data_IF_701712159360
#
_entry.id   IF_701712159360
#
_cell.length_a   1.000
_cell.length_b   1.000
_cell.length_c   1.000
_cell.angle_alpha   90.00
_cell.angle_beta   90.00
_cell.angle_gamma   90.00
#
_symmetry.space_group_name_H-M   'P 1'
#
loop_
_entity.id
_entity.type
_entity.pdbx_description
1 polymer ?
#
# COMPACT_ATOMS: atom_id res chain seq x y z
N UNK A 1 28.08 -61.71 17.63
CA UNK A 1 27.89 -60.57 17.99
C UNK A 1 27.12 -59.81 16.20
N UNK A 2 25.80 -59.23 16.59
CA UNK A 2 24.91 -58.57 15.37
C UNK A 2 24.95 -57.08 15.47
N UNK A 3 25.54 -56.78 14.83
CA UNK A 3 25.23 -55.24 14.54
C UNK A 3 23.98 -54.98 14.37
N UNK A 4 23.91 -54.11 14.92
CA UNK A 4 21.85 -53.47 14.51
C UNK A 4 22.95 -52.21 14.05
N UNK A 5 22.24 -51.87 12.41
CA UNK A 5 22.80 -50.82 11.80
C UNK A 5 21.84 -49.70 12.50
N UNK A 6 21.81 -48.62 12.76
CA UNK A 6 20.25 -48.04 13.01
C UNK A 6 20.85 -46.76 11.89
N UNK A 7 19.29 -46.48 11.11
CA UNK A 7 20.01 -45.38 9.39
C UNK A 7 19.72 -44.18 10.52
N UNK A 8 20.57 -43.19 9.79
CA UNK A 8 20.23 -42.12 10.75
C UNK A 8 19.07 -41.76 10.13
N UNK A 9 18.61 -40.57 11.07
CA UNK A 9 17.61 -39.96 10.99
C UNK A 9 17.41 -38.91 9.35
N UNK A 10 16.61 -39.05 8.71
CA UNK A 10 16.67 -38.26 7.35
C UNK A 10 16.84 -36.46 8.17
N UNK A 11 17.24 -35.86 6.67
CA UNK A 11 17.59 -34.05 7.11
C UNK A 11 16.65 -33.74 6.77
N UNK A 12 15.99 -32.65 7.89
CA UNK A 12 14.97 -31.85 7.44
C UNK A 12 14.12 -31.76 6.43
N UNK A 13 14.98 -31.94 5.32
CA UNK A 13 14.40 -31.74 3.56
C UNK A 13 13.82 -33.01 3.55
N UNK A 14 14.63 -34.36 4.01
CA UNK A 14 14.25 -35.60 3.53
C UNK A 14 12.63 -35.40 4.24
N UNK A 15 12.71 -34.95 5.65
CA UNK A 15 11.58 -35.06 6.48
C UNK A 15 10.06 -34.79 6.15
N UNK A 16 9.89 -33.27 5.32
CA UNK A 16 9.26 -32.40 4.68
C UNK A 16 8.87 -33.12 3.29
N UNK A 17 9.45 -33.38 2.76
CA UNK A 17 9.17 -33.88 1.20
C UNK A 17 8.97 -35.51 0.90
N UNK A 18 9.27 -36.32 2.05
CA UNK A 18 9.47 -37.83 1.22
C UNK A 18 10.25 -37.84 0.14
N UNK A 19 10.87 -39.35 0.62
CA UNK A 19 12.23 -40.08 -0.01
C UNK A 19 12.00 -40.23 -1.48
N UNK A 20 11.32 -39.29 -2.46
CA UNK A 20 11.16 -39.60 -3.93
C UNK A 20 11.11 -38.16 -4.87
N UNK A 21 12.29 -37.66 -5.71
CA UNK A 21 12.11 -37.61 -6.77
C UNK A 21 14.00 -36.87 -7.33
N UNK A 22 14.05 -38.37 -8.09
CA UNK A 22 15.25 -38.02 -8.84
C UNK A 22 15.36 -37.54 -10.03
N UNK A 23 16.18 -36.31 -9.95
CA UNK A 23 16.85 -35.59 -11.48
C UNK A 23 15.64 -35.23 -12.64
N UNK A 24 15.65 -33.49 -12.04
CA UNK A 24 15.69 -32.86 -13.31
C UNK A 24 16.43 -31.49 -13.18
N UNK A 25 17.58 -31.22 -13.97
CA UNK A 25 19.03 -30.89 -14.17
C UNK A 25 18.36 -29.76 -13.09
N UNK A 26 19.40 -29.23 -11.92
CA UNK A 26 20.13 -27.98 -11.47
C UNK A 26 20.32 -27.13 -12.11
N UNK A 27 19.02 -26.89 -12.70
CA UNK A 27 20.03 -24.77 -13.02
C UNK A 27 19.96 -24.45 -11.53
N UNK A 28 21.39 -24.40 -11.23
CA UNK A 28 22.02 -23.96 -10.25
C UNK A 28 21.80 -22.52 -10.13
N UNK A 29 20.48 -21.99 -9.09
CA UNK A 29 20.83 -20.76 -8.70
C UNK A 29 21.81 -20.97 -7.36
N UNK A 30 22.41 -19.79 -7.44
CA UNK A 30 23.98 -20.28 -6.57
C UNK A 30 22.93 -19.88 -4.99
N UNK A 31 22.11 -19.32 -4.30
CA UNK A 31 21.45 -19.08 -3.66
C UNK A 31 20.99 -20.20 -2.54
N UNK A 32 21.31 -20.44 -1.85
CA UNK A 32 20.40 -21.89 -1.15
C UNK A 32 19.42 -21.09 -0.40
N UNK A 33 18.15 -21.85 -0.04
CA UNK A 33 17.41 -21.86 0.61
C UNK A 33 17.25 -20.70 2.35
N UNK A 34 18.89 -21.79 3.09
CA UNK A 34 18.72 -21.03 4.11
C UNK A 34 19.35 -19.12 4.00
N UNK A 35 20.22 -18.88 2.95
CA UNK A 35 20.67 -17.68 2.66
C UNK A 35 19.19 -16.84 2.23
N UNK A 36 18.44 -17.24 1.09
CA UNK A 36 17.06 -16.46 1.18
C UNK A 36 16.31 -16.56 2.69
N UNK A 37 16.16 -17.35 3.49
CA UNK A 37 15.44 -17.05 4.46
C UNK A 37 16.58 -15.87 5.47
N UNK A 38 17.83 -15.74 5.89
CA UNK A 38 18.93 -14.78 6.33
C UNK A 38 18.40 -13.63 5.63
N UNK A 39 18.41 -13.39 4.44
CA UNK A 39 17.62 -12.36 3.28
C UNK A 39 16.41 -11.39 4.15
N UNK A 40 15.30 -12.40 4.21
CA UNK A 40 13.91 -11.97 4.30
C UNK A 40 14.39 -12.07 5.95
N UNK A 41 14.94 -12.29 7.02
CA UNK A 41 14.70 -11.68 8.24
C UNK A 41 15.68 -10.50 7.89
N UNK A 42 17.13 -10.26 7.92
CA UNK A 42 17.50 -8.94 7.68
C UNK A 42 16.69 -7.81 6.92
N UNK A 43 15.74 -8.20 6.01
CA UNK A 43 14.92 -7.58 5.09
C UNK A 43 13.36 -7.22 6.05
N UNK A 44 12.49 -8.01 7.21
CA UNK A 44 11.88 -7.39 7.96
C UNK A 44 12.30 -7.12 9.12
N UNK A 45 14.03 -7.08 9.59
CA UNK A 45 14.44 -5.84 10.72
C UNK A 45 14.20 -4.42 10.11
N UNK A 46 14.90 -4.24 8.68
CA UNK A 46 14.80 -2.99 8.26
C UNK A 46 13.45 -2.88 7.94
N UNK A 47 11.99 -3.52 7.54
CA UNK A 47 10.65 -3.65 7.30
C UNK A 47 10.04 -2.96 8.51
N UNK A 48 10.46 -3.66 9.39
CA UNK A 48 10.30 -3.12 10.75
C UNK A 48 10.64 -2.01 11.69
N UNK A 49 11.62 -1.33 11.32
CA UNK A 49 12.49 0.05 11.19
C UNK A 49 11.51 1.28 10.89
N UNK A 50 10.97 1.03 8.90
CA UNK A 50 10.41 1.27 8.36
C UNK A 50 9.02 1.85 9.01
N UNK A 51 8.35 0.49 9.17
CA UNK A 51 6.73 0.88 9.55
C UNK A 51 6.69 1.40 11.28
N UNK A 52 7.75 1.43 12.06
CA UNK A 52 7.93 2.16 13.14
C UNK A 52 8.07 3.04 13.33
N UNK A 53 8.34 3.75 12.43
CA UNK A 53 9.01 5.25 11.75
C UNK A 53 7.42 5.53 11.66
N UNK A 54 6.74 5.05 10.75
CA UNK A 54 5.52 5.53 10.06
C UNK A 54 4.77 5.19 11.10
N UNK A 55 4.47 4.70 11.80
CA UNK A 55 3.51 4.15 13.24
C UNK A 55 3.18 5.48 13.83
N UNK A 56 4.69 5.76 14.45
CA UNK A 56 5.12 6.62 15.09
C UNK A 56 4.92 8.14 14.56
N UNK A 57 4.28 8.06 13.95
CA UNK A 57 3.20 9.59 13.32
C UNK A 57 3.95 10.31 11.99
N UNK A 58 5.30 9.20 11.91
CA UNK A 58 6.28 9.39 10.89
C UNK A 58 6.81 11.30 10.55
N UNK A 59 6.70 11.85 9.38
CA UNK A 59 6.54 13.27 9.30
C UNK A 59 5.79 13.66 10.69
N UNK A 60 4.59 13.86 10.91
CA UNK A 60 4.44 14.41 11.77
C UNK A 60 4.70 14.27 13.33
N UNK A 61 5.53 13.27 13.73
CA UNK A 61 6.35 13.58 15.03
C UNK A 61 6.73 14.67 15.20
N UNK A 62 6.57 15.19 16.68
CA UNK A 62 7.34 16.26 17.16
C UNK A 62 8.97 16.62 16.56
N UNK A 63 8.90 17.61 15.82
CA UNK A 63 10.12 18.46 15.17
C UNK A 63 10.84 16.99 14.05
N UNK A 64 9.84 16.68 13.71
CA UNK A 64 10.31 16.15 12.12
C UNK A 64 10.18 16.57 11.26
N UNK A 65 9.47 17.59 10.93
CA UNK A 65 9.44 18.88 10.29
C UNK A 65 10.40 19.61 10.62
N UNK A 66 11.19 19.65 11.41
CA UNK A 66 12.38 20.77 11.20
C UNK A 66 13.48 20.52 10.15
N UNK A 67 14.10 21.44 9.76
CA UNK A 67 15.21 21.86 8.94
C UNK A 67 16.60 20.79 8.87
N UNK A 68 16.48 20.17 9.90
CA UNK A 68 17.78 18.96 9.94
C UNK A 68 17.10 17.75 10.35
N UNK A 69 15.88 17.81 10.03
CA UNK A 69 14.81 16.61 9.95
C UNK A 69 14.50 16.03 8.55
N UNK A 70 14.09 17.08 7.65
CA UNK A 70 13.79 16.83 6.74
C UNK A 70 14.74 15.52 5.87
N UNK A 71 13.56 15.03 4.80
CA UNK A 71 14.10 13.79 4.12
C UNK A 71 15.50 13.96 3.59
N UNK A 72 15.16 14.78 3.10
CA UNK A 72 16.57 14.90 2.19
C UNK A 72 18.35 15.28 2.51
N UNK A 73 17.89 15.86 3.94
CA UNK A 73 18.87 16.45 4.81
C UNK A 73 19.68 14.09 5.26
N UNK A 74 21.47 14.53 5.29
CA UNK A 74 21.40 13.31 4.83
C UNK A 74 21.44 12.38 6.41
N UNK A 75 21.80 13.01 7.36
CA UNK A 75 21.58 12.26 8.79
C UNK A 75 20.32 12.52 9.05
N UNK A 76 19.29 12.65 8.74
CA UNK A 76 18.00 12.48 9.19
C UNK A 76 17.06 11.42 9.48
N UNK A 77 16.66 10.98 10.29
CA UNK A 77 15.92 10.29 10.31
C UNK A 77 15.57 9.28 9.44
N UNK A 78 14.81 9.92 8.41
CA UNK A 78 14.13 9.48 7.05
C UNK A 78 15.10 9.28 6.18
N UNK A 79 16.37 10.02 5.96
CA UNK A 79 17.58 8.91 5.50
C UNK A 79 18.19 8.15 6.22
N UNK A 80 18.29 8.05 7.25
CA UNK A 80 19.32 6.74 7.95
C UNK A 80 18.11 5.50 7.56
N UNK A 81 16.41 5.22 7.69
CA UNK A 81 15.99 4.38 7.47
C UNK A 81 16.07 4.20 5.81
N UNK A 82 16.24 5.32 4.74
CA UNK A 82 16.33 5.01 3.40
C UNK A 82 17.36 4.14 3.18
N UNK A 83 18.51 4.65 3.92
CA UNK A 83 20.21 4.33 3.52
C UNK A 83 20.10 2.64 4.56
N UNK A 84 19.59 2.37 5.53
CA UNK A 84 19.62 0.86 5.84
C UNK A 84 18.97 0.16 4.49
N UNK A 85 17.88 0.60 4.31
CA UNK A 85 17.33 -0.29 2.85
C UNK A 85 17.97 -0.32 1.82
N UNK A 86 18.62 0.46 1.42
CA UNK A 86 19.30 0.23 0.22
C UNK A 86 20.55 -0.49 0.55
N UNK A 87 20.78 -0.21 1.78
CA UNK A 87 22.53 -1.44 2.33
C UNK A 87 21.68 -2.67 2.22
N UNK A 88 20.82 -2.85 2.84
CA UNK A 88 20.25 -4.47 2.88
C UNK A 88 19.42 -4.61 1.02
N UNK A 89 19.27 -4.30 0.64
CA UNK A 89 19.28 -4.33 -1.11
C UNK A 89 20.42 -4.67 -1.91
N UNK A 90 21.63 -4.19 -1.03
CA UNK A 90 22.83 -4.07 -2.33
C UNK A 90 23.63 -5.00 -1.30
N UNK A 91 23.14 -5.90 -0.54
CA UNK A 91 23.94 -6.75 -0.05
C UNK A 91 23.26 -7.67 -0.66
N UNK A 92 22.00 -8.18 -0.83
CA UNK A 92 21.38 -8.92 -1.90
C UNK A 92 21.86 -9.29 -3.74
N UNK A 93 22.23 -10.37 -4.07
CA UNK A 93 22.62 -10.44 -5.59
C UNK A 93 21.61 -10.06 -6.81
N UNK A 94 22.08 -9.34 -7.24
CA UNK A 94 21.77 -8.58 -8.71
C UNK A 94 20.39 -9.64 -8.67
N UNK A 95 20.42 -11.58 -8.84
CA UNK A 95 19.84 -12.08 -9.43
C UNK A 95 18.12 -12.12 -8.61
N UNK A 96 18.01 -11.49 -7.22
CA UNK A 96 17.25 -11.25 -6.38
C UNK A 96 16.23 -10.32 -6.60
N UNK A 97 16.89 -9.26 -7.80
CA UNK A 97 16.07 -7.88 -7.73
C UNK A 97 15.57 -7.62 -9.31
N UNK A 98 14.14 -7.49 -8.62
CA UNK A 98 13.17 -7.06 -10.02
C UNK A 98 13.32 -5.44 -10.05
N UNK A 99 13.08 -4.94 -11.24
CA UNK A 99 12.94 -5.43 -12.39
C UNK A 99 13.76 -6.02 -13.27
N UNK A 100 15.10 -6.47 -12.65
CA UNK A 100 16.10 -6.82 -13.52
C UNK A 100 16.01 -8.85 -13.52
N UNK A 101 15.20 -9.28 -12.74
CA UNK A 101 14.71 -9.87 -13.19
C UNK A 101 13.18 -10.39 -12.53
N UNK A 102 12.68 -11.43 -13.16
CA UNK A 102 11.22 -11.78 -13.29
C UNK A 102 10.47 -12.54 -12.36
N UNK A 103 9.42 -12.78 -11.79
CA UNK A 103 9.03 -13.37 -11.19
C UNK A 103 8.80 -14.90 -11.97
N UNK A 104 8.75 -15.10 -12.98
CA UNK A 104 8.70 -16.38 -13.71
C UNK A 104 9.73 -16.95 -13.43
N UNK A 105 11.35 -16.41 -13.87
CA UNK A 105 12.66 -16.60 -13.67
C UNK A 105 13.16 -17.27 -12.54
N UNK A 106 12.10 -17.12 -11.25
CA UNK A 106 11.97 -17.92 -10.20
C UNK A 106 10.93 -18.92 -9.83
N UNK A 107 9.97 -18.72 -11.07
CA UNK A 107 8.72 -19.42 -10.50
C UNK A 107 9.05 -21.13 -10.64
N UNK A 108 9.99 -21.69 -11.59
CA UNK A 108 10.68 -22.96 -11.41
C UNK A 108 11.30 -23.52 -10.64
N UNK A 109 11.89 -22.86 -9.68
CA UNK A 109 12.47 -22.76 -8.56
C UNK A 109 11.35 -23.31 -6.87
N UNK A 110 10.49 -22.59 -7.33
CA UNK A 110 9.92 -22.22 -6.09
C UNK A 110 9.71 -21.58 -5.14
N UNK A 111 11.07 -20.21 -5.56
CA UNK A 111 10.68 -19.49 -4.59
C UNK A 111 10.26 -18.46 -4.21
N UNK A 112 9.63 -18.57 -3.33
CA UNK A 112 8.74 -17.44 -2.72
C UNK A 112 9.52 -16.06 -2.23
N UNK A 113 10.59 -16.58 -2.30
CA UNK A 113 11.22 -15.54 -1.44
C UNK A 113 11.64 -14.37 -2.14
N UNK A 114 11.91 -14.87 -3.31
CA UNK A 114 12.34 -13.62 -4.54
C UNK A 114 11.18 -12.66 -4.64
N UNK A 115 9.70 -13.45 -4.35
CA UNK A 115 8.64 -12.39 -4.57
C UNK A 115 8.57 -11.61 -2.93
N UNK A 116 8.75 -12.07 -1.59
CA UNK A 116 8.56 -11.84 -0.90
C UNK A 116 9.73 -10.41 -0.67
N UNK A 117 10.80 -10.92 -0.84
CA UNK A 117 12.12 -9.89 -0.73
C UNK A 117 11.73 -8.15 -1.60
N UNK A 118 11.12 -8.79 -2.85
CA UNK A 118 10.88 -7.38 -3.49
C UNK A 118 9.21 -6.36 -3.00
N UNK A 119 8.47 -7.52 -2.72
CA UNK A 119 7.56 -6.52 -2.28
C UNK A 119 8.12 -6.06 -1.04
N UNK A 120 9.15 -6.48 0.33
CA UNK A 120 9.23 -6.22 1.19
C UNK A 120 10.49 -4.66 0.70
N UNK A 121 11.21 -4.66 -0.08
CA UNK A 121 11.62 -3.29 -0.41
C UNK A 121 10.67 -2.29 -1.33
N UNK A 122 9.89 -2.46 -2.24
CA UNK A 122 8.92 -1.61 -2.62
C UNK A 122 8.09 -1.22 -1.87
N UNK A 123 7.46 -1.86 -0.75
CA UNK A 123 6.72 -1.63 0.14
C UNK A 123 6.96 -0.68 0.98
N UNK A 124 8.40 -0.69 1.59
CA UNK A 124 9.30 0.38 2.36
C UNK A 124 9.04 1.68 1.24
N UNK A 125 9.33 1.74 0.46
CA UNK A 125 9.34 2.74 -0.37
C UNK A 125 7.91 3.70 -0.23
N UNK A 126 7.21 2.72 -0.76
CA UNK A 126 6.00 3.88 -0.61
C UNK A 126 5.75 3.78 1.00
N UNK A 127 6.09 3.20 1.85
CA UNK A 127 5.41 4.09 3.01
C UNK A 127 6.07 5.14 3.33
N UNK A 128 7.80 5.38 3.15
CA UNK A 128 8.57 6.18 3.58
C UNK A 128 8.22 7.21 2.38
N UNK A 129 7.68 7.26 1.57
CA UNK A 129 7.58 8.30 0.80
C UNK A 129 5.84 8.94 0.77
N UNK A 130 5.29 8.06 0.96
CA UNK A 130 3.58 8.66 0.92
C UNK A 130 3.24 9.78 2.03
N UNK A 131 4.11 9.61 2.90
CA UNK A 131 3.52 10.83 3.97
C UNK A 131 4.54 12.16 3.56
N UNK A 132 4.66 12.12 2.71
CA UNK A 132 5.17 13.85 2.27
C UNK A 132 4.25 13.98 1.43
N UNK A 133 3.75 12.93 0.16
CA UNK A 133 2.64 13.53 -0.54
C UNK A 133 1.37 14.03 0.31
N UNK A 134 0.73 15.24 -0.46
CA UNK A 134 -0.21 15.74 -0.01
C UNK A 134 -1.53 14.99 -0.34
N UNK A 135 -2.15 14.22 0.67
CA UNK A 135 -3.20 13.55 0.84
C UNK A 135 -4.50 13.83 -0.18
N UNK A 136 -4.58 15.19 -0.21
CA UNK A 136 -5.75 15.66 -1.71
C UNK A 136 -5.15 17.34 -2.07
N UNK A 137 -3.73 16.85 -3.38
CA UNK A 137 -3.08 17.70 -4.17
C UNK A 137 -4.48 18.85 -4.66
N UNK A 138 -3.48 20.08 -4.73
CA UNK A 138 -4.71 21.09 -5.30
C UNK A 138 -4.59 20.92 -6.96
N UNK A 139 -5.62 21.63 -7.51
CA UNK A 139 -5.79 21.29 -9.05
C UNK A 139 -4.99 21.82 -9.72
N UNK A 140 -4.36 20.76 -10.66
CA UNK A 140 -3.08 20.82 -11.56
C UNK A 140 -1.46 20.53 -10.74
N UNK A 141 -1.46 20.45 -9.29
CA UNK A 141 -0.13 20.23 -8.52
C UNK A 141 0.64 19.32 -9.57
N UNK A 142 1.97 20.03 -9.68
CA UNK A 142 3.12 19.07 -9.93
C UNK A 142 3.46 18.18 -8.67
N UNK A 143 4.43 17.83 -8.59
CA UNK A 143 4.82 16.64 -6.99
C UNK A 143 5.63 17.73 -6.28
N UNK A 144 4.82 17.93 -4.88
CA UNK A 144 5.51 18.75 -3.48
C UNK A 144 5.35 18.36 -2.91
N UNK A 145 5.63 18.63 -1.82
CA UNK A 145 5.87 18.23 -0.06
C UNK A 145 4.35 18.70 0.35
N UNK A 146 4.07 18.14 1.52
CA UNK A 146 2.89 17.85 2.66
C UNK A 146 2.42 20.05 2.26
N UNK A 147 0.68 19.67 2.06
CA UNK A 147 -0.01 20.99 1.71
C UNK A 147 -0.69 21.31 3.55
N UNK A 148 -0.54 20.32 4.03
CA UNK A 148 -1.00 20.15 5.61
C UNK A 148 -0.23 20.42 6.73
N UNK A 149 -0.40 21.13 7.75
CA UNK A 149 0.76 21.04 9.13
C UNK A 149 0.90 19.60 9.62
N UNK A 150 1.81 19.64 9.80
CA UNK A 150 3.12 20.72 10.27
C UNK A 150 4.07 21.06 8.81
N UNK A 151 4.06 21.98 8.46
CA UNK A 151 5.27 22.31 7.16
C UNK A 151 6.51 22.11 7.45
N UNK A 152 6.99 21.55 6.51
CA UNK A 152 8.90 21.26 6.45
C UNK A 152 8.64 22.91 6.41
N UNK A 153 10.29 22.78 7.55
CA UNK A 153 10.86 24.07 7.71
C UNK A 153 12.31 24.28 6.82
N UNK A 154 12.43 23.82 5.76
CA UNK A 154 13.37 23.78 4.99
C UNK A 154 12.94 23.78 3.70
N UNK A 155 13.22 24.26 2.74
CA UNK A 155 13.04 23.92 1.00
C UNK A 155 13.40 22.92 0.89
N UNK A 156 12.66 21.45 -0.29
CA UNK A 156 13.43 20.58 -0.97
C UNK A 156 14.73 21.24 -1.89
N UNK A 157 15.32 20.30 -1.99
CA UNK A 157 16.46 20.32 -3.06
C UNK A 157 15.32 20.63 -4.78
N UNK A 158 16.24 21.21 -5.63
CA UNK A 158 15.81 21.22 -7.10
C UNK A 158 15.27 19.21 -7.40
N UNK A 159 14.45 19.26 -7.89
CA UNK A 159 13.66 18.03 -8.86
C UNK A 159 14.15 16.82 -7.52
N UNK A 160 14.35 17.16 -6.02
CA UNK A 160 13.60 16.10 -4.79
C UNK A 160 12.20 15.52 -5.16
N UNK A 161 11.20 16.51 -5.20
CA UNK A 161 10.17 15.96 -5.22
C UNK A 161 9.48 15.28 -6.48
N UNK A 162 9.99 15.11 -7.60
CA UNK A 162 9.73 14.71 -8.94
C UNK A 162 10.48 13.32 -8.73
N UNK A 163 11.86 13.20 -8.49
CA UNK A 163 12.34 12.03 -7.76
C UNK A 163 11.42 10.99 -6.88
N UNK A 164 11.36 12.10 -5.72
CA UNK A 164 10.44 11.21 -4.99
C UNK A 164 9.18 10.72 -5.22
N UNK A 165 8.32 11.48 -6.24
CA UNK A 165 7.37 10.92 -6.94
C UNK A 165 7.48 9.74 -7.38
N UNK A 166 8.66 9.73 -8.67
CA UNK A 166 8.99 8.68 -9.30
C UNK A 166 9.46 7.50 -8.92
N UNK A 167 9.86 7.05 -7.50
CA UNK A 167 10.38 5.95 -6.50
C UNK A 167 8.59 6.08 -6.03
N UNK A 168 8.35 6.36 -5.53
CA UNK A 168 7.06 6.28 -4.97
C UNK A 168 5.74 5.78 -5.95
N UNK A 169 5.69 6.00 -7.47
CA UNK A 169 4.73 5.55 -8.49
C UNK A 169 5.34 4.02 -8.77
N UNK A 170 6.96 4.59 -9.11
CA UNK A 170 7.26 3.68 -9.60
C UNK A 170 6.96 1.91 -9.09
N UNK A 171 7.74 2.16 -7.68
CA UNK A 171 7.14 0.81 -6.65
C UNK A 171 6.02 0.20 -6.40
N UNK A 172 4.86 1.19 -6.37
CA UNK A 172 3.39 1.37 -6.90
C UNK A 172 3.17 0.18 -7.26
N UNK A 173 3.45 0.53 -8.91
CA UNK A 173 3.56 -0.43 -10.03
C UNK A 173 4.14 -1.46 -10.07
N UNK A 174 5.46 -1.74 -9.59
CA UNK A 174 6.26 -3.02 -9.40
C UNK A 174 5.36 -3.99 -8.17
N UNK A 175 4.89 -3.56 -7.28
CA UNK A 175 3.83 -4.45 -6.10
C UNK A 175 2.72 -4.99 -7.30
N UNK A 176 2.14 -4.26 -7.22
CA UNK A 176 0.97 -4.62 -8.03
C UNK A 176 0.80 -5.85 -9.53
N UNK A 177 2.39 -5.85 -10.24
CA UNK A 177 3.04 -6.29 -11.16
C UNK A 177 3.82 -7.65 -10.43
N UNK A 178 4.27 -7.34 -9.54
CA UNK A 178 4.92 -8.97 -8.68
C UNK A 178 4.27 -9.60 -8.18
N UNK A 179 2.89 -9.01 -7.43
CA UNK A 179 1.78 -9.86 -6.77
C UNK A 179 0.69 -10.26 -8.29
N UNK A 180 0.45 -9.85 -8.88
CA UNK A 180 -0.04 -10.46 -10.31
C UNK A 180 0.50 -11.42 -11.28
N UNK A 181 1.93 -11.38 -11.17
CA UNK A 181 2.57 -12.27 -12.25
C UNK A 181 2.84 -13.74 -11.65
N UNK A 182 3.21 -13.47 -9.72
CA UNK A 182 3.12 -14.15 -8.53
C UNK A 182 1.93 -15.25 -8.72
N UNK A 183 0.71 -14.51 -9.08
CA UNK A 183 -0.45 -15.49 -9.49
C UNK A 183 -0.54 -16.22 -10.70
N UNK A 184 -0.35 -15.31 -11.67
CA UNK A 184 0.10 -16.26 -13.09
C UNK A 184 1.09 -17.32 -12.79
N UNK A 185 2.23 -17.53 -12.02
CA UNK A 185 2.98 -18.64 -11.91
C UNK A 185 2.67 -19.26 -10.91
N UNK A 186 1.59 -19.64 -10.29
CA UNK A 186 1.15 -20.42 -9.03
C UNK A 186 1.57 -19.98 -7.56
N UNK A 187 2.49 -18.99 -7.38
CA UNK A 187 2.68 -18.34 -6.58
C UNK A 187 2.02 -17.22 -5.49
N UNK A 188 0.77 -17.44 -5.71
CA UNK A 188 0.14 -16.13 -5.06
C UNK A 188 0.30 -16.05 -3.38
N UNK A 189 0.40 -15.66 -2.86
CA UNK A 189 0.89 -14.65 -1.53
C UNK A 189 -0.27 -14.56 -0.83
N UNK A 190 -0.92 -15.23 0.07
CA UNK A 190 -2.25 -15.02 0.49
C UNK A 190 -1.53 -15.02 2.06
N UNK A 191 -0.80 -14.19 2.16
CA UNK A 191 -0.48 -13.74 3.60
C UNK A 191 -0.56 -12.60 4.24
N UNK A 192 -0.77 -12.23 5.28
CA UNK A 192 -1.24 -10.47 5.95
C UNK A 192 -0.43 -9.30 5.11
N UNK A 193 1.41 -9.69 5.40
CA UNK A 193 2.25 -8.61 4.69
C UNK A 193 2.02 -8.48 2.93
N UNK A 194 2.08 -9.37 2.11
CA UNK A 194 1.67 -9.30 0.80
C UNK A 194 0.36 -8.65 0.43
N UNK A 195 -0.78 -9.26 1.62
CA UNK A 195 -2.12 -8.50 1.54
C UNK A 195 -2.18 -6.67 1.45
N UNK A 196 -1.13 -6.44 2.80
CA UNK A 196 -1.15 -4.92 2.79
C UNK A 196 -0.07 -4.55 1.90
N UNK A 197 0.90 -5.29 1.26
CA UNK A 197 1.75 -4.53 0.36
C UNK A 197 0.45 -3.99 -0.77
N UNK A 198 -0.28 -4.76 -1.66
CA UNK A 198 -1.39 -4.99 -2.52
C UNK A 198 -2.32 -4.03 -2.33
N UNK A 199 -2.36 -4.20 -1.15
CA UNK A 199 -3.54 -2.96 -1.03
C UNK A 199 -2.76 -1.34 -0.90
N UNK A 200 -1.79 -1.38 -0.06
CA UNK A 200 -0.83 -0.10 -0.29
C UNK A 200 -0.81 0.43 -1.65
N UNK A 201 -0.18 -0.68 -2.90
CA UNK A 201 0.15 -0.33 -4.27
C UNK A 201 -1.39 0.24 -4.65
N UNK A 202 -2.32 -0.92 -4.50
CA UNK A 202 -3.90 -0.48 -5.39
C UNK A 202 -3.91 1.09 -4.69
N UNK A 203 -3.91 1.13 -3.60
CA UNK A 203 -4.94 2.83 -3.35
C UNK A 203 -3.80 4.18 -3.71
N UNK A 204 -2.27 3.58 -3.60
CA UNK A 204 -1.50 4.07 -4.55
C UNK A 204 -1.57 4.61 -6.19
N UNK A 205 -2.36 3.37 -6.94
CA UNK A 205 -2.27 3.49 -8.00
C UNK A 205 -3.82 4.32 -8.60
N UNK A 206 -5.01 4.06 -7.43
CA UNK A 206 -5.94 5.24 -7.31
C UNK A 206 -5.87 6.64 -7.45
N UNK A 207 -4.64 6.77 -6.70
CA UNK A 207 -4.06 8.28 -6.38
C UNK A 207 -3.46 8.61 -7.50
N UNK A 208 -2.58 7.84 -8.18
CA UNK A 208 -2.06 8.20 -9.30
C UNK A 208 -3.37 8.61 -10.96
N UNK A 209 -4.21 7.34 -10.85
CA UNK A 209 -5.59 7.81 -12.07
C UNK A 209 -6.55 8.91 -11.43
N UNK A 210 -5.83 9.76 -10.29
CA UNK A 210 -6.77 10.69 -9.96
C UNK A 210 -6.12 11.96 -10.53
N UNK A 211 -4.78 11.72 -9.67
CA UNK A 211 -3.90 13.08 -10.04
C UNK A 211 -2.86 12.48 -10.54
N UNK A 212 -2.71 12.76 -11.82
CA UNK A 212 -2.00 11.98 -12.74
C UNK A 212 -0.42 13.22 -13.03
N UNK A 213 -0.70 14.39 -12.47
CA UNK A 213 0.10 15.54 -12.44
C UNK A 213 1.09 15.27 -11.45
N UNK A 214 0.50 15.00 -10.67
CA UNK A 214 1.06 14.48 -9.09
C UNK A 214 2.44 12.84 -9.13
N UNK A 215 2.41 12.34 -10.59
CA UNK A 215 3.21 11.18 -10.73
C UNK A 215 4.33 11.62 -11.49
N UNK A 216 4.54 13.18 -12.01
CA UNK A 216 5.14 13.19 -13.10
C UNK A 216 5.68 12.44 -14.09
N UNK A 217 4.05 11.61 -14.88
CA UNK A 217 4.63 10.67 -16.07
C UNK A 217 5.24 9.16 -15.45
N UNK A 218 5.13 9.01 -14.04
CA UNK A 218 5.97 7.79 -13.96
C UNK A 218 4.79 6.65 -13.72
N UNK A 219 3.43 7.00 -13.74
CA UNK A 219 2.29 6.13 -13.53
C UNK A 219 1.46 6.13 -14.88
N UNK A 220 1.94 5.90 -16.14
CA UNK A 220 0.79 5.96 -17.35
C UNK A 220 0.18 4.63 -17.21
N UNK A 221 0.22 3.93 -16.72
CA UNK A 221 -0.75 2.60 -16.63
C UNK A 221 -1.52 2.30 -15.03
N UNK A 222 -1.56 3.34 -14.53
CA UNK A 222 -2.11 3.75 -13.29
C UNK A 222 -3.89 2.97 -12.87
N UNK A 223 -4.00 3.17 -14.39
CA UNK A 223 -5.49 2.14 -14.12
C UNK A 223 -5.35 0.70 -14.20
N UNK A 224 -4.64 0.23 -15.32
CA UNK A 224 -4.52 -1.35 -15.37
C UNK A 224 -3.66 -1.95 -13.90
N UNK A 225 -2.78 -1.13 -13.56
CA UNK A 225 -2.08 -1.62 -12.36
C UNK A 225 -2.92 -1.85 -11.12
N UNK A 226 -4.33 -0.29 -11.00
CA UNK A 226 -5.40 -0.58 -10.03
C UNK A 226 -6.26 -1.90 -10.44
N UNK A 227 -6.62 -2.09 -11.18
CA UNK A 227 -7.13 -3.37 -11.81
C UNK A 227 -6.82 -4.78 -11.19
N UNK A 228 -5.34 -4.26 -11.91
CA UNK A 228 -4.61 -5.79 -10.94
C UNK A 228 -4.66 -6.01 -9.63
N UNK A 229 -4.52 -4.49 -8.79
CA UNK A 229 -4.48 -4.61 -7.30
C UNK A 229 -5.82 -4.93 -6.79
N UNK A 230 -6.96 -4.46 -7.24
CA UNK A 230 -8.50 -4.90 -7.09
C UNK A 230 -8.55 -6.59 -6.87
N UNK A 231 -8.07 -7.32 -8.15
CA UNK A 231 -7.99 -8.42 -8.27
C UNK A 231 -7.47 -9.16 -7.35
N UNK A 232 -6.48 -9.08 -7.29
CA UNK A 232 -5.73 -9.54 -6.25
C UNK A 232 -6.37 -9.36 -4.44
N UNK A 233 -6.84 -8.31 -4.18
CA UNK A 233 -7.49 -8.05 -2.98
C UNK A 233 -9.05 -8.95 -3.35
N UNK A 234 -10.00 -8.79 -4.26
CA UNK A 234 -10.81 -9.74 -4.39
C UNK A 234 -10.42 -11.15 -4.09
N UNK A 235 -9.64 -11.83 -4.52
CA UNK A 235 -9.15 -13.22 -4.13
C UNK A 235 -8.60 -13.56 -2.60
N UNK A 236 -7.75 -12.49 -2.26
CA UNK A 236 -7.36 -12.20 -0.67
C UNK A 236 -7.94 -12.48 -0.23
N UNK A 237 -9.23 -11.32 0.17
CA UNK A 237 -10.54 -11.55 0.88
C UNK A 237 -11.28 -12.80 1.00
N UNK A 238 -11.11 -13.41 0.09
CA UNK A 238 -11.67 -14.95 0.32
C UNK A 238 -10.86 -16.16 1.37
N UNK A 239 -9.74 -15.31 1.62
CA UNK A 239 -8.94 -15.51 2.74
C UNK A 239 -8.53 -14.94 4.13
N UNK A 240 -9.17 -13.85 4.32
CA UNK A 240 -8.58 -13.20 5.38
C UNK A 240 -9.71 -11.41 5.39
N UNK A 241 -10.57 -11.38 6.34
CA UNK A 241 -11.64 -10.54 6.21
C UNK A 241 -10.85 -9.25 5.87
N UNK A 242 -9.77 -9.14 6.51
CA UNK A 242 -8.78 -7.76 6.58
C UNK A 242 -9.09 -7.18 4.60
N UNK A 243 -8.98 -7.97 3.83
CA UNK A 243 -9.31 -7.87 2.44
C UNK A 243 -10.90 -6.60 2.40
N UNK A 244 -11.45 -7.42 2.31
CA UNK A 244 -12.70 -6.38 3.00
C UNK A 244 -13.06 -4.88 3.13
N UNK A 245 -12.29 -4.48 3.84
CA UNK A 245 -12.40 -3.67 4.72
C UNK A 245 -10.89 -2.48 3.98
N UNK A 246 -9.92 -3.33 3.48
CA UNK A 246 -9.05 -2.64 2.50
C UNK A 246 -9.91 -2.24 1.25
N UNK A 247 -10.88 -3.11 0.38
CA UNK A 247 -11.54 -2.75 -0.47
C UNK A 247 -12.24 -1.71 0.01
N UNK A 248 -13.43 -1.78 0.41
CA UNK A 248 -14.06 -0.40 1.37
C UNK A 248 -13.55 0.84 1.33
N UNK A 249 -12.06 0.49 1.52
CA UNK A 249 -11.50 1.97 2.21
C UNK A 249 -11.26 2.38 0.49
N UNK A 250 -10.46 1.74 -0.53
CA UNK A 250 -10.41 2.14 -2.13
C UNK A 250 -11.27 2.75 -2.34
N UNK A 251 -12.42 2.12 -2.88
CA UNK A 251 -14.28 2.75 -2.80
C UNK A 251 -14.23 4.11 -2.14
N UNK A 252 -13.63 4.56 -0.52
CA UNK A 252 -14.46 5.47 -0.19
C UNK A 252 -13.18 6.31 -0.98
N UNK A 253 -12.34 6.34 -0.94
CA UNK A 253 -11.35 7.03 -1.36
C UNK A 253 -11.69 7.47 -2.97
N UNK A 254 -12.08 6.62 -3.91
CA UNK A 254 -12.12 6.59 -4.80
C UNK A 254 -13.65 7.86 -5.47
N UNK A 255 -14.24 7.63 -4.83
CA UNK A 255 -15.85 8.06 -4.41
C UNK A 255 -15.16 9.78 -4.20
N UNK A 256 -14.48 10.18 -3.08
CA UNK A 256 -13.79 11.21 -2.38
C UNK A 256 -13.15 12.26 -3.40
N UNK A 257 -11.92 11.16 -4.50
CA UNK A 257 -10.89 11.60 -5.20
C UNK A 257 -11.69 12.19 -6.76
N UNK A 258 -12.88 11.44 -6.76
CA UNK A 258 -13.92 11.16 -7.98
C UNK A 258 -14.31 13.04 -7.94
N UNK A 259 -14.69 13.26 -6.36
CA UNK A 259 -16.08 14.58 -6.28
C UNK A 259 -14.79 15.58 -5.98
N UNK A 260 -13.48 15.34 -5.48
CA UNK A 260 -12.70 16.28 -5.67
C UNK A 260 -12.24 17.03 -7.28
N UNK A 261 -12.24 16.02 -7.67
CA UNK A 261 -12.13 16.25 -9.11
C UNK A 261 -13.02 16.75 -10.09
N UNK A 262 -14.25 16.35 -10.20
CA UNK A 262 -15.39 16.98 -10.63
C UNK A 262 -15.81 18.11 -10.32
N UNK A 263 -15.16 18.79 -8.51
CA UNK A 263 -15.87 19.84 -7.81
C UNK A 263 -14.93 20.59 -7.29
N UNK A 264 -13.90 21.16 -8.01
CA UNK A 264 -12.42 21.45 -7.77
C UNK A 264 -12.43 22.81 -6.82
N UNK A 265 -13.28 23.70 -7.06
CA UNK A 265 -13.29 25.00 -6.58
C UNK A 265 -13.86 24.93 -5.28
N UNK A 266 -14.90 23.94 -5.16
CA UNK A 266 -15.64 23.46 -4.00
C UNK A 266 -14.65 23.07 -2.95
N UNK A 267 -13.64 22.31 -3.03
CA UNK A 267 -13.13 20.97 -2.48
C UNK A 267 -11.64 22.17 -1.91
N UNK A 268 -11.51 22.86 -2.57
CA UNK A 268 -10.22 23.90 -2.72
C UNK A 268 -10.06 24.37 -1.55
N UNK A 269 -10.24 24.46 -0.18
CA UNK A 269 -10.49 25.05 1.54
C UNK A 269 -10.14 23.50 2.13
N UNK A 270 -10.68 22.25 1.24
CA UNK A 270 -10.59 20.89 2.01
C UNK A 270 -8.70 20.70 2.79
N UNK A 271 -8.96 19.66 3.65
CA UNK A 271 -7.61 19.38 3.80
C UNK A 271 -7.63 17.71 4.06
N UNK A 272 -6.18 16.78 4.13
CA UNK A 272 -6.40 15.99 5.03
C UNK A 272 -7.34 16.01 6.63
N UNK A 273 -7.14 16.75 7.37
CA UNK A 273 -7.71 16.91 8.09
C UNK A 273 -9.49 16.63 8.22
N UNK A 274 -10.09 17.29 7.11
CA UNK A 274 -11.62 17.38 6.99
C UNK A 274 -11.90 15.77 6.58
N UNK A 275 -10.40 14.42 6.11
CA UNK A 275 -10.88 13.70 5.76
C UNK A 275 -9.91 12.11 7.12
N UNK A 276 -9.68 12.54 8.28
CA UNK A 276 -8.56 12.03 8.81
C UNK A 276 -8.96 10.50 8.70
N UNK A 277 -10.36 10.37 8.76
CA UNK A 277 -10.89 9.09 9.45
C UNK A 277 -10.57 7.97 8.25
N UNK A 278 -10.46 8.66 6.93
CA UNK A 278 -10.20 8.20 5.72
C UNK A 278 -9.01 7.95 5.21
N UNK A 279 -7.81 8.80 5.43
CA UNK A 279 -6.36 9.03 5.34
C UNK A 279 -6.09 7.87 6.29
N UNK A 280 -6.33 8.15 7.58
CA UNK A 280 -6.31 7.14 8.86
C UNK A 280 -6.22 5.55 8.05
N UNK A 281 -7.56 5.59 7.64
CA UNK A 281 -7.69 3.97 6.85
C UNK A 281 -6.73 3.45 5.91
N UNK A 282 -6.13 4.22 4.95
CA UNK A 282 -5.63 3.90 3.72
C UNK A 282 -3.54 3.46 4.37
N UNK A 283 -3.76 3.65 5.64
CA UNK A 283 -2.30 3.65 6.33
C UNK A 283 -2.27 2.38 7.33
N UNK A 284 -3.61 1.90 7.78
CA UNK A 284 -3.79 0.70 8.71
C UNK A 284 -3.74 -0.37 8.63
N UNK A 285 -3.05 -1.43 8.80
CA UNK A 285 -2.44 -2.59 8.55
C UNK A 285 -3.96 -3.45 9.39
N UNK A 286 -4.82 -3.28 9.87
CA UNK A 286 -5.90 -3.34 10.76
C UNK A 286 -7.37 -3.18 10.13
N UNK A 287 -8.37 -4.19 9.95
CA UNK A 287 -10.14 -3.93 10.11
C UNK A 287 -10.20 -3.05 11.00
N UNK A 288 -10.72 -1.74 10.21
CA UNK A 288 -11.73 -1.20 11.11
C UNK A 288 -12.76 -0.92 10.26
N UNK A 289 -13.71 -1.33 10.12
CA UNK A 289 -14.58 -0.65 9.33
C UNK A 289 -15.10 0.63 9.74
N UNK A 290 -14.91 1.72 8.90
CA UNK A 290 -15.03 3.09 9.16
C UNK A 290 -15.96 3.63 8.11
N UNK A 291 -16.65 2.93 7.28
CA UNK A 291 -17.49 3.20 5.72
C UNK A 291 -18.46 4.40 6.20
N UNK A 292 -18.84 4.22 7.20
CA UNK A 292 -19.91 5.13 7.69
C UNK A 292 -19.11 6.09 8.10
N UNK A 293 -18.27 6.11 8.69
CA UNK A 293 -17.33 7.59 9.39
C UNK A 293 -16.74 8.54 7.75
N UNK A 294 -16.47 7.49 6.75
CA UNK A 294 -15.93 8.01 5.42
C UNK A 294 -17.35 8.85 5.00
N UNK A 295 -17.64 8.25 4.57
CA UNK A 295 -20.06 8.77 4.17
C UNK A 295 -19.95 9.67 4.74
N UNK A 296 -19.94 9.80 6.18
CA UNK A 296 -20.22 11.02 6.79
C UNK A 296 -19.67 12.15 6.72
N UNK A 297 -18.22 11.72 6.65
CA UNK A 297 -17.27 12.83 6.38
C UNK A 297 -17.19 13.46 4.68
N UNK A 298 -17.53 12.62 3.78
CA UNK A 298 -17.77 13.21 2.82
C UNK A 298 -19.39 13.91 2.22
N UNK A 299 -20.22 13.14 2.97
CA UNK A 299 -21.57 13.81 2.99
C UNK A 299 -21.57 15.22 3.49
N UNK A 300 -20.83 15.46 4.51
CA UNK A 300 -20.65 16.53 5.94
C UNK A 300 -19.92 17.33 4.85
N UNK A 301 -18.50 17.61 3.98
CA UNK A 301 -18.04 18.21 3.21
C UNK A 301 -18.83 18.58 2.22
N UNK A 302 -19.94 17.73 1.34
CA UNK A 302 -20.98 18.33 0.62
C UNK A 302 -22.20 18.95 0.64
N UNK A 303 -22.68 19.07 1.98
CA UNK A 303 -23.68 20.18 2.83
C UNK A 303 -22.76 21.36 3.18
N UNK A 304 -21.66 20.97 3.48
CA UNK A 304 -20.74 22.77 3.93
C UNK A 304 -20.72 23.24 2.90
N UNK A 305 -20.01 22.86 1.11
CA UNK A 305 -20.21 23.44 0.19
C UNK A 305 -21.52 23.73 -0.09
N UNK A 306 -22.49 22.83 -0.40
CA UNK A 306 -24.22 23.38 -0.69
C UNK A 306 -24.40 24.53 -0.05
N UNK A 307 -24.09 24.68 1.26
CA UNK A 307 -24.68 25.89 1.67
C UNK A 307 -23.91 27.07 2.10
N UNK A 308 -22.59 27.25 1.19
CA UNK A 308 -22.05 28.37 0.87
C UNK A 308 -22.68 28.73 -0.54
N UNK A 309 -22.80 27.93 -1.09
CA UNK A 309 -23.16 28.48 -2.87
C UNK A 309 -25.16 28.99 -2.47
N UNK A 310 -25.61 28.19 -1.79
CA UNK A 310 -27.18 28.60 -1.18
C UNK A 310 -27.21 30.44 -0.49
N UNK A 311 -25.76 30.77 0.00
CA UNK A 311 -25.40 31.66 0.64
C UNK A 311 -25.02 33.00 -0.20
N UNK A 312 -24.52 32.30 -1.33
CA UNK A 312 -24.35 33.29 -2.65
C UNK A 312 -24.83 33.12 -3.98
N UNK A 313 -25.88 32.36 -4.06
CA UNK A 313 -27.39 32.42 -5.08
C UNK A 313 -28.40 33.44 -4.87
N UNK A 314 -27.81 34.34 -3.85
CA UNK A 314 -28.70 36.02 -4.06
C UNK A 314 -28.85 36.85 -5.52
N UNK A 315 -28.12 36.23 -6.71
CA UNK A 315 -28.43 36.58 -7.86
C UNK A 315 -28.08 35.95 -9.01
N UNK A 316 -28.63 35.63 -9.67
CA UNK A 316 -28.21 34.91 -11.06
C UNK A 316 -28.56 34.26 -12.20
N UNK A 317 -29.86 33.58 -12.45
CA UNK A 317 -30.05 32.79 -13.40
C UNK A 317 -29.24 32.42 -14.56
N UNK A 318 -28.64 31.25 -14.82
CA UNK A 318 -28.40 30.80 -16.05
C UNK A 318 -28.63 29.59 -16.10
N UNK A 319 -28.92 29.08 -17.22
CA UNK A 319 -29.33 27.56 -18.00
C UNK A 319 -28.28 26.87 -18.32
N UNK A 320 -27.86 25.45 -17.83
CA UNK A 320 -27.17 24.28 -18.31
C UNK A 320 -27.00 23.41 -19.17
N UNK A 321 -26.47 23.63 -20.50
CA UNK A 321 -26.52 22.73 -21.61
C UNK A 321 -25.24 22.25 -21.18
N UNK A 322 -25.33 20.69 -20.88
CA UNK A 322 -24.59 19.91 -20.95
C UNK A 322 -24.73 18.75 -21.30
N UNK A 323 -24.41 18.23 -22.38
CA UNK A 323 -24.22 16.59 -23.14
C UNK A 323 -23.20 16.51 -23.12
N UNK A 324 -22.63 14.94 -23.38
CA UNK A 324 -21.74 13.87 -23.07
C UNK A 324 -20.67 13.66 -22.27
N UNK A 325 -21.92 13.08 -21.22
CA UNK A 325 -20.94 11.96 -20.35
C UNK A 325 -21.71 10.82 -20.22
N UNK A 326 -21.11 9.75 -21.41
CA UNK A 326 -21.22 8.36 -20.86
C UNK A 326 -20.12 7.37 -21.35
N UNK A 327 -19.68 6.67 -19.96
CA UNK A 327 -18.70 5.49 -20.11
C UNK A 327 -17.75 6.02 -18.75
N UNK A 328 -18.76 6.03 -17.60
CA UNK A 328 -17.56 5.56 -16.37
C UNK A 328 -18.49 5.43 -15.52
N UNK A 329 -19.13 3.78 -15.30
CA UNK A 329 -19.87 3.23 -14.10
C UNK A 329 -19.41 2.87 -12.83
N UNK A 330 -19.34 3.63 -11.91
CA UNK A 330 -18.67 3.15 -10.28
C UNK A 330 -19.83 2.45 -10.21
N UNK A 331 -20.71 2.11 -10.58
CA UNK A 331 -21.70 0.82 -10.04
C UNK A 331 -21.68 -0.38 -10.71
N UNK A 332 -20.82 -0.63 -11.61
CA UNK A 332 -20.49 -1.67 -11.92
C UNK A 332 -19.49 -2.97 -10.89
N UNK A 333 -18.89 -2.18 -9.96
CA UNK A 333 -18.21 -2.76 -8.63
C UNK A 333 -19.23 -3.83 -7.63
N UNK A 334 -20.26 -3.27 -8.17
CA UNK A 334 -21.41 -3.84 -6.94
C UNK A 334 -22.50 -4.71 -7.48
N UNK A 335 -21.90 -6.30 -7.52
CA UNK A 335 -22.34 -7.43 -7.91
C UNK A 335 -23.01 -8.15 -6.35
N UNK A 336 -24.39 -7.96 -6.69
CA UNK A 336 -25.37 -7.85 -5.50
C UNK A 336 -24.97 -8.95 -4.46
N UNK A 337 -24.60 -8.78 -3.37
CA UNK A 337 -25.59 -9.34 -2.47
C UNK A 337 -24.89 -9.24 -1.18
N UNK A 338 -25.72 -8.26 0.20
CA UNK A 338 -26.28 -8.95 1.43
C UNK A 338 -25.68 -8.57 2.42
N UNK A 339 -25.98 -7.64 3.37
CA UNK A 339 -26.25 -7.71 4.52
C UNK A 339 -26.21 -8.61 5.46
N UNK A 340 -25.32 -8.90 6.53
CA UNK A 340 -25.33 -9.73 7.34
C UNK A 340 -24.27 -9.54 8.67
N UNK A 341 -24.55 -10.12 10.10
CA UNK A 341 -24.50 -9.25 11.30
C UNK A 341 -23.23 -9.38 11.94
N UNK A 342 -22.97 -8.11 12.68
CA UNK A 342 -21.51 -7.67 13.57
C UNK A 342 -21.95 -8.84 14.93
N UNK A 343 -20.36 -9.43 14.44
CA UNK A 343 -19.61 -10.61 15.49
C UNK A 343 -18.94 -10.08 17.00
N UNK A 344 -19.52 -8.77 17.37
CA UNK A 344 -18.49 -8.30 18.25
C UNK A 344 -19.01 -8.87 19.53
N UNK A 345 -20.16 -9.33 19.80
CA UNK A 345 -20.67 -9.82 20.58
C UNK A 345 -20.39 -11.64 21.44
N UNK A 346 -19.34 -11.77 20.75
CA UNK A 346 -18.60 -13.26 21.27
C UNK A 346 -17.53 -12.97 22.27
N UNK A 347 -17.27 -11.93 22.80
CA UNK A 347 -16.14 -11.76 23.42
C UNK A 347 -16.74 -10.27 25.08
N UNK A 348 -17.33 -10.44 25.01
CA UNK A 348 -18.11 -9.99 26.48
C UNK A 348 -19.10 -11.10 27.30
N UNK A 349 -18.63 -10.77 28.21
CA UNK A 349 -19.50 -11.82 29.75
C UNK A 349 -18.94 -13.22 28.92
N UNK A 350 -18.35 -13.89 30.40
CA UNK A 350 -18.35 -13.55 31.83
C UNK A 350 -17.20 -14.59 32.24
N UNK A 351 -16.42 -14.03 33.27
CA UNK A 351 -16.12 -14.99 34.57
C UNK A 351 -14.90 -14.38 35.40
N UNK A 352 -15.24 -13.41 36.35
CA UNK A 352 -14.31 -13.31 37.37
C UNK A 352 -15.44 -12.98 38.68
N UNK A 353 -16.02 -13.68 39.34
CA UNK A 353 -16.60 -13.52 40.32
C UNK A 353 -15.63 -13.61 41.16
N UNK A 354 -15.82 -12.28 42.80
CA UNK A 354 -15.43 -12.40 43.49
C UNK A 354 -16.26 -13.66 44.61
N UNK A 355 -14.96 -14.35 45.30
CA UNK A 355 -15.84 -14.72 46.25
C UNK A 355 -14.44 -15.45 47.09
N UNK A 356 -14.52 -15.01 48.77
CA UNK A 356 -13.19 -15.47 49.52
C UNK A 356 -12.17 -15.20 49.26
#
# INVERSE_FOLDING_TARGET
MIQLQIPRPPSATGFLFGSQQQSLAEKTYPLGVEECYEILADGFAVYADVMAFVYKDGRKAPGMCAAENCPWVPDSKWARIRQDLEAWRTRTDDILHYPTQTVGAHAGTGCRAFVYINLLYYHCILMLHREYFPFLPKPNAEPQGPTDPPFLEAEAPPQWWQESARELFEAAGHVATILHDASEWGLTMMTPVPGFCGFSACYLNLYALYFPNMTAGHSPMAKDLLDMGLEYLKEFRKAWDLGEGWIKTIQNASLLFEQVNSNADQYRHTSRRDFEALHLSAHEFRTVDRSEQHMALIRDAQQRVESMEDTDLGNGLVQDDAADLETFDPVALMGDHALWPTWNSAFEVDTFGSGL
#
